data_IF_551666768585
#
_entry.id   IF_551666768585
#
_cell.length_a   1.000
_cell.length_b   1.000
_cell.length_c   1.000
_cell.angle_alpha   90.00
_cell.angle_beta   90.00
_cell.angle_gamma   90.00
#
_symmetry.space_group_name_H-M   'P 1'
#
loop_
_entity.id
_entity.type
_entity.pdbx_description
1 polymer ?
#
# COMPACT_ATOMS: atom_id res chain seq x y z
N UNK A 1 -11.12 49.41 18.34
CA UNK A 1 -9.96 48.25 19.04
C UNK A 1 -9.85 47.18 18.16
N UNK A 2 -9.09 47.39 17.36
CA UNK A 2 -8.66 45.86 16.62
C UNK A 2 -7.76 44.96 17.85
N UNK A 3 -9.17 43.87 18.33
CA UNK A 3 -8.57 42.99 19.18
C UNK A 3 -7.82 41.71 18.04
N UNK A 4 -6.62 41.42 17.90
CA UNK A 4 -6.05 40.35 17.83
C UNK A 4 -6.36 39.50 18.15
N UNK A 5 -7.44 38.37 17.72
CA UNK A 5 -7.99 36.89 18.38
C UNK A 5 -6.67 36.05 18.51
N UNK A 6 -4.99 36.42 19.64
CA UNK A 6 -4.28 34.92 19.82
C UNK A 6 -5.12 33.87 19.97
N UNK A 7 -5.34 33.47 19.46
CA UNK A 7 -6.31 32.12 19.49
C UNK A 7 -5.45 31.16 20.58
N UNK A 8 -5.20 31.47 22.07
CA UNK A 8 -4.45 30.98 22.72
C UNK A 8 -5.04 28.97 22.82
N UNK A 9 -4.20 28.59 22.03
CA UNK A 9 -4.60 27.07 21.92
C UNK A 9 -3.91 26.56 22.97
N UNK A 10 -4.75 25.54 23.77
CA UNK A 10 -4.56 25.08 25.10
C UNK A 10 -3.29 23.48 24.65
N UNK A 11 -2.99 23.18 25.12
CA UNK A 11 -1.37 22.16 25.17
C UNK A 11 -2.59 21.30 24.98
N UNK A 12 -3.72 20.75 25.03
CA UNK A 12 -4.27 19.57 24.58
C UNK A 12 -5.00 19.79 23.21
N UNK A 13 -5.54 21.07 23.14
CA UNK A 13 -5.84 21.44 21.21
C UNK A 13 -4.84 20.82 20.57
N UNK A 14 -3.70 21.45 20.91
CA UNK A 14 -2.01 21.12 20.72
C UNK A 14 -1.57 19.73 19.90
N UNK A 15 -1.66 19.55 21.45
CA UNK A 15 -1.34 17.52 20.79
C UNK A 15 -2.65 16.85 20.61
N UNK A 16 -3.88 17.19 20.23
CA UNK A 16 -4.48 16.57 19.36
C UNK A 16 -4.09 17.08 17.91
N UNK A 17 -4.04 18.25 17.18
CA UNK A 17 -4.09 18.52 16.28
C UNK A 17 -2.46 17.93 15.68
N UNK A 18 -1.73 17.75 16.35
CA UNK A 18 -0.20 17.08 16.25
C UNK A 18 -0.79 15.62 16.51
N UNK A 19 -1.72 14.82 17.17
CA UNK A 19 -1.92 13.87 16.23
C UNK A 19 -2.51 13.61 15.30
N UNK A 20 -3.53 14.22 15.06
CA UNK A 20 -4.51 13.92 14.04
C UNK A 20 -3.29 14.17 12.45
N UNK A 21 -2.30 15.58 12.48
CA UNK A 21 -1.55 15.41 11.26
C UNK A 21 -0.38 14.39 11.41
N UNK A 22 0.13 13.71 12.25
CA UNK A 22 0.46 12.60 12.21
C UNK A 22 0.12 11.18 12.02
N UNK A 23 -1.14 11.06 12.73
CA UNK A 23 -2.13 10.01 11.50
C UNK A 23 -2.44 10.36 9.99
N UNK A 24 -2.48 11.39 9.93
CA UNK A 24 -2.82 11.55 8.44
C UNK A 24 -1.84 11.15 7.37
N UNK A 25 -0.54 11.56 7.89
CA UNK A 25 0.47 11.32 7.50
C UNK A 25 0.99 9.78 7.56
N UNK A 26 0.93 9.72 8.31
CA UNK A 26 0.93 8.21 8.21
C UNK A 26 0.31 7.09 7.72
N UNK A 27 -1.09 7.44 7.66
CA UNK A 27 -1.85 7.21 6.40
C UNK A 27 -1.59 6.77 5.23
N UNK A 28 -1.48 8.20 5.08
CA UNK A 28 -0.97 8.94 3.37
C UNK A 28 0.80 7.81 2.81
N UNK A 29 1.63 8.22 4.07
CA UNK A 29 2.77 6.74 3.61
C UNK A 29 2.57 5.55 3.61
N UNK A 30 1.86 5.32 4.37
CA UNK A 30 0.85 3.73 4.82
C UNK A 30 -0.28 3.24 3.93
N UNK A 31 -0.15 4.13 2.77
CA UNK A 31 -1.12 3.76 1.81
C UNK A 31 -0.28 3.72 0.62
N UNK A 32 0.66 4.30 0.57
CA UNK A 32 2.16 3.68 -0.90
C UNK A 32 1.94 1.74 -1.10
N UNK A 33 1.12 1.78 -1.86
CA UNK A 33 1.34 0.49 -2.57
C UNK A 33 2.57 -0.45 -2.74
N UNK A 34 3.10 -0.90 -2.10
CA UNK A 34 4.67 -1.55 -1.37
C UNK A 34 5.13 -2.25 -2.73
N UNK A 35 6.14 -2.17 -3.24
CA UNK A 35 6.81 -2.87 -4.75
C UNK A 35 7.51 -4.16 -3.80
N UNK A 36 7.04 -5.42 -4.49
CA UNK A 36 7.34 -6.59 -3.73
C UNK A 36 8.03 -7.50 -5.07
N UNK A 37 9.15 -7.99 -4.63
CA UNK A 37 9.76 -9.39 -5.69
C UNK A 37 9.05 -9.97 -5.53
N UNK A 38 9.06 -11.10 -6.98
CA UNK A 38 8.28 -11.95 -7.00
C UNK A 38 8.31 -12.92 -5.83
N UNK A 39 9.52 -13.33 -5.25
CA UNK A 39 9.63 -14.49 -3.88
C UNK A 39 8.61 -13.86 -3.07
N UNK A 40 8.85 -12.34 -2.60
CA UNK A 40 8.21 -12.06 -1.69
C UNK A 40 6.36 -11.60 -1.90
N UNK A 41 6.11 -11.44 -3.33
CA UNK A 41 4.47 -11.80 -4.12
C UNK A 41 4.24 -12.94 -3.67
N UNK A 42 4.85 -14.48 -3.96
CA UNK A 42 4.36 -16.04 -3.75
C UNK A 42 4.28 -16.26 -2.34
N UNK A 43 5.13 -15.30 -1.40
CA UNK A 43 5.20 -15.59 0.62
C UNK A 43 3.92 -14.92 1.04
N UNK A 44 3.55 -13.87 0.34
CA UNK A 44 2.30 -13.28 0.70
C UNK A 44 0.67 -13.19 0.44
N UNK A 45 1.03 -14.35 -0.79
CA UNK A 45 -0.07 -14.56 -1.43
C UNK A 45 -0.48 -16.26 -1.29
N UNK A 46 0.93 -16.75 -1.10
CA UNK A 46 0.70 -18.40 -0.98
C UNK A 46 0.72 -18.72 -2.47
N UNK A 47 0.34 -18.08 -3.50
CA UNK A 47 0.49 -18.36 -4.66
C UNK A 47 1.60 -19.62 -5.00
N UNK A 48 0.81 -20.62 -6.11
CA UNK A 48 1.97 -21.02 -6.68
C UNK A 48 2.88 -20.56 -7.59
N UNK A 49 3.58 -20.57 -8.49
CA UNK A 49 4.21 -20.15 -9.03
C UNK A 49 3.41 -19.78 -10.85
N UNK A 50 2.51 -20.86 -11.07
CA UNK A 50 1.65 -21.05 -12.21
C UNK A 50 1.15 -20.09 -12.01
N UNK A 51 0.18 -20.10 -10.58
CA UNK A 51 -0.71 -18.82 -10.61
C UNK A 51 -0.40 -17.91 -10.64
N UNK A 52 0.45 -17.64 -10.36
CA UNK A 52 1.08 -15.97 -10.42
C UNK A 52 1.89 -15.81 -11.65
N UNK A 53 2.34 -16.53 -12.52
CA UNK A 53 2.71 -16.22 -13.89
C UNK A 53 1.37 -16.19 -15.12
N UNK A 54 0.45 -17.28 -14.47
CA UNK A 54 -0.82 -16.95 -14.83
C UNK A 54 -1.86 -15.25 -15.19
N UNK A 55 -2.16 -15.26 -13.61
CA UNK A 55 -2.15 -13.79 -13.06
C UNK A 55 -1.24 -12.33 -14.17
N UNK A 56 -0.36 -12.72 -14.21
CA UNK A 56 0.91 -11.79 -15.03
C UNK A 56 0.66 -11.67 -15.86
N UNK A 57 0.21 -12.67 -17.22
CA UNK A 57 0.08 -12.96 -18.07
C UNK A 57 -1.43 -12.78 -18.76
N UNK A 58 -2.31 -12.80 -17.73
CA UNK A 58 -3.75 -11.77 -17.75
C UNK A 58 -3.82 -10.29 -17.91
N UNK A 59 -2.31 -9.78 -16.95
CA UNK A 59 -2.49 -8.38 -16.99
C UNK A 59 -2.98 -7.77 -15.81
N UNK A 60 -3.16 -8.77 -14.66
CA UNK A 60 -3.69 -8.88 -13.46
C UNK A 60 -2.83 -8.26 -12.27
N UNK A 61 -1.28 -8.59 -12.51
CA UNK A 61 -0.43 -8.33 -12.16
C UNK A 61 1.00 -7.47 -12.83
N UNK A 62 1.37 -6.50 -12.85
CA UNK A 62 1.96 -5.95 -13.63
C UNK A 62 3.21 -5.62 -13.31
N UNK A 63 4.23 -6.54 -13.89
CA UNK A 63 5.65 -6.26 -13.74
C UNK A 63 6.26 -4.71 -13.73
N UNK A 64 7.02 -4.40 -12.73
CA UNK A 64 7.27 -3.23 -12.72
C UNK A 64 9.06 -3.11 -12.70
N UNK A 65 9.40 -2.36 -13.70
CA UNK A 65 10.85 -1.71 -13.94
C UNK A 65 11.66 -0.48 -13.37
N UNK A 66 12.15 -1.26 -11.91
CA UNK A 66 12.67 0.04 -11.25
C UNK A 66 14.39 0.27 -11.25
N UNK A 67 14.85 1.11 -11.85
CA UNK A 67 16.19 1.93 -12.28
C UNK A 67 16.47 1.32 -10.90
N UNK A 68 18.13 0.31 -11.02
CA UNK A 68 18.95 -0.24 -10.46
C UNK A 68 18.52 -1.67 -9.56
N UNK A 69 17.49 -1.98 -10.07
CA UNK A 69 16.95 -3.66 -10.34
C UNK A 69 17.06 -4.47 -11.79
N UNK A 70 17.73 -5.43 -11.32
CA UNK A 70 17.83 -6.53 -12.51
C UNK A 70 16.27 -7.49 -12.79
N UNK A 71 16.03 -7.33 -11.47
CA UNK A 71 14.59 -8.33 -11.66
C UNK A 71 13.38 -6.90 -11.65
N UNK A 72 12.51 -7.39 -12.66
CA UNK A 72 10.72 -6.79 -11.98
C UNK A 72 10.46 -6.94 -10.54
N UNK A 73 9.72 -6.05 -10.40
CA UNK A 73 9.48 -5.96 -8.96
C UNK A 73 7.18 -5.60 -9.39
N UNK A 74 6.71 -6.30 -7.93
CA UNK A 74 5.42 -6.22 -8.39
C UNK A 74 4.84 -5.63 -7.73
N UNK A 75 3.37 -4.77 -7.31
CA UNK A 75 2.59 -3.49 -6.73
C UNK A 75 1.65 -4.62 -5.78
N UNK A 76 2.21 -4.79 -4.27
CA UNK A 76 1.48 -5.36 -3.09
C UNK A 76 -0.20 -5.27 -3.69
N UNK A 77 -0.53 -4.39 -4.16
CA UNK A 77 -2.47 -4.34 -4.78
C UNK A 77 -2.77 -5.31 -5.63
N UNK A 78 -1.97 -5.09 -6.26
CA UNK A 78 -2.08 -6.15 -7.68
C UNK A 78 -2.14 -7.55 -7.11
N UNK A 79 -1.06 -7.68 -6.49
CA UNK A 79 -0.45 -9.07 -6.43
C UNK A 79 -1.68 -10.18 -5.35
N UNK A 80 -2.05 -8.73 -4.65
CA UNK A 80 -3.65 -9.57 -3.53
C UNK A 80 -4.45 -9.94 -4.41
N UNK A 81 -5.16 -9.43 -5.39
CA UNK A 81 -5.86 -9.91 -6.34
C UNK A 81 -5.60 -11.21 -6.48
N UNK A 82 -4.60 -11.67 -6.60
CA UNK A 82 -4.42 -13.25 -7.05
C UNK A 82 -5.62 -14.39 -5.84
N UNK A 83 -5.58 -14.09 -4.74
CA UNK A 83 -5.78 -14.51 -3.11
C UNK A 83 -7.16 -14.62 -3.52
N UNK A 84 -8.23 -13.07 -3.86
CA UNK A 84 -9.86 -12.88 -4.15
C UNK A 84 -9.93 -13.53 -5.07
N UNK A 85 -9.49 -13.68 -6.01
CA UNK A 85 -9.93 -14.93 -7.25
C UNK A 85 -9.89 -16.19 -6.95
N UNK A 86 -8.81 -16.88 -5.77
CA UNK A 86 -9.02 -18.22 -5.73
C UNK A 86 -10.65 -18.38 -4.77
N UNK A 87 -10.71 -17.19 -3.95
CA UNK A 87 -12.29 -17.26 -2.96
C UNK A 87 -13.34 -17.55 -3.88
N UNK A 88 -12.92 -16.89 -5.20
CA UNK A 88 -14.36 -16.95 -5.94
C UNK A 88 -14.99 -17.80 -6.50
N UNK A 89 -13.88 -18.78 -6.87
CA UNK A 89 -14.29 -19.98 -7.26
C UNK A 89 -14.88 -20.99 -6.10
N UNK A 90 -16.36 -21.23 -6.31
CA UNK A 90 -16.65 -22.38 -5.76
C UNK A 90 -16.75 -23.89 -6.79
N UNK A 91 -16.57 -24.86 -5.68
CA UNK A 91 -16.18 -26.43 -6.12
C UNK A 91 -17.65 -26.65 -6.58
#
# INVERSE_FOLDING_TARGET
METILLHSLTVEEFMDRVRAIVREELKSVLQQDQLLTKEGALKLTGASNAAFLKAVNAGIVKPQLVKGRTKAMYLESEVLKIVVSRKRKPS
#
